data_IF_205671970835
#
_entry.id   IF_205671970835
#
_cell.length_a   1.000
_cell.length_b   1.000
_cell.length_c   1.000
_cell.angle_alpha   90.00
_cell.angle_beta   90.00
_cell.angle_gamma   90.00
#
_symmetry.space_group_name_H-M   'P 1'
#
loop_
_entity.id
_entity.type
_entity.pdbx_description
1 polymer ?
#
# COMPACT_ATOMS: atom_id res chain seq x y z
N UNK A 1 7.14 -21.18 32.65
CA UNK A 1 7.79 -20.14 32.62
C UNK A 1 8.09 -19.79 31.45
N UNK A 2 7.12 -18.70 30.55
CA UNK A 2 8.06 -18.19 29.45
C UNK A 2 9.32 -17.33 29.41
N UNK A 3 9.89 -17.95 28.33
CA UNK A 3 10.54 -16.67 27.87
C UNK A 3 10.40 -15.70 27.60
N UNK A 4 10.56 -14.75 28.08
CA UNK A 4 10.42 -12.97 28.01
C UNK A 4 11.74 -12.97 26.97
N UNK A 5 11.23 -12.96 25.53
CA UNK A 5 12.23 -12.12 24.69
C UNK A 5 12.87 -10.65 25.36
N UNK A 6 14.19 -10.42 25.53
CA UNK A 6 14.60 -9.08 25.89
C UNK A 6 14.12 -8.13 25.12
N UNK A 7 13.11 -7.40 25.62
CA UNK A 7 12.86 -6.35 25.08
C UNK A 7 13.98 -5.18 24.62
N UNK A 8 14.56 -5.12 23.19
CA UNK A 8 15.54 -4.67 23.02
C UNK A 8 15.40 -3.09 23.88
N UNK A 9 16.56 -2.80 24.50
CA UNK A 9 16.65 -1.06 24.56
C UNK A 9 16.35 0.14 23.47
N UNK A 10 15.62 0.99 23.79
CA UNK A 10 14.93 1.96 23.06
C UNK A 10 16.17 2.88 22.30
N UNK A 11 17.48 2.32 22.47
CA UNK A 11 18.54 3.10 21.98
C UNK A 11 18.48 2.40 20.34
N UNK A 12 18.45 1.06 20.28
CA UNK A 12 18.74 0.55 19.11
C UNK A 12 17.74 -0.07 18.06
N UNK A 13 16.39 0.54 18.06
CA UNK A 13 15.31 1.08 17.53
C UNK A 13 14.95 2.27 16.69
N UNK A 14 15.17 2.27 15.06
CA UNK A 14 15.07 3.38 14.56
C UNK A 14 13.40 3.53 14.09
N UNK A 15 12.72 4.62 14.80
CA UNK A 15 11.29 5.34 14.18
C UNK A 15 10.94 5.13 12.77
N UNK A 16 10.28 4.46 12.12
CA UNK A 16 9.82 4.46 10.70
C UNK A 16 9.05 5.97 10.58
N UNK A 17 8.48 6.65 11.50
CA UNK A 17 7.24 7.77 10.70
C UNK A 17 7.53 8.70 12.10
N UNK A 18 7.57 10.29 11.27
CA UNK A 18 7.40 11.49 12.83
C UNK A 18 7.27 12.52 12.19
N UNK A 19 6.27 13.16 12.99
CA UNK A 19 6.32 14.55 12.34
C UNK A 19 8.28 15.09 12.26
N UNK A 20 8.58 15.25 10.95
CA UNK A 20 9.90 16.18 11.53
C UNK A 20 10.16 17.38 11.57
N UNK A 21 9.20 18.38 11.70
CA UNK A 21 8.97 19.71 11.77
C UNK A 21 7.73 19.82 12.25
N UNK A 22 7.31 19.87 13.36
CA UNK A 22 6.41 20.59 14.02
C UNK A 22 5.59 19.34 14.74
N UNK A 23 3.81 19.47 15.56
CA UNK A 23 3.26 18.74 16.21
C UNK A 23 2.55 17.58 15.19
N UNK A 24 2.10 18.02 13.64
CA UNK A 24 1.84 17.09 12.87
C UNK A 24 2.80 16.51 11.61
N UNK A 25 2.67 15.37 11.37
CA UNK A 25 3.35 15.01 9.87
C UNK A 25 2.70 15.52 8.64
N UNK A 26 3.59 15.93 8.11
CA UNK A 26 2.92 16.43 6.59
C UNK A 26 2.73 15.06 5.46
N UNK A 27 2.22 14.75 5.46
CA UNK A 27 1.78 13.76 3.65
C UNK A 27 1.15 14.13 2.86
N UNK A 28 1.79 13.65 1.53
CA UNK A 28 1.67 13.90 0.25
C UNK A 28 0.76 12.69 0.21
N UNK A 29 -0.23 12.36 -0.67
CA UNK A 29 -1.23 11.62 -0.76
C UNK A 29 -1.27 11.51 -2.55
N UNK A 30 -0.62 10.20 -3.29
CA UNK A 30 -0.75 10.44 -4.40
C UNK A 30 -2.15 9.41 -5.32
N UNK A 31 -2.32 9.87 -6.31
CA UNK A 31 -3.62 9.38 -6.89
C UNK A 31 -3.74 9.01 -8.27
N UNK A 32 -4.13 8.16 -9.29
CA UNK A 32 -3.72 8.16 -10.69
C UNK A 32 -5.89 8.13 -11.33
N UNK A 33 -6.68 8.12 -9.95
CA UNK A 33 -7.99 7.75 -10.65
C UNK A 33 -9.06 8.27 -9.70
N UNK A 34 -9.65 7.36 -8.98
CA UNK A 34 -11.12 7.68 -8.09
C UNK A 34 -10.80 8.53 -7.49
N UNK A 35 -9.85 7.87 -6.47
CA UNK A 35 -8.99 8.31 -5.29
C UNK A 35 -9.95 8.19 -4.21
N UNK A 36 -10.88 7.40 -4.08
CA UNK A 36 -11.68 6.57 -2.98
C UNK A 36 -10.89 6.35 -1.82
N UNK A 37 -9.82 6.19 -1.63
CA UNK A 37 -8.68 5.59 -0.68
C UNK A 37 -8.02 7.07 -0.14
N UNK A 38 -7.70 8.19 -1.07
CA UNK A 38 -7.65 9.15 -0.87
C UNK A 38 -8.39 10.06 -0.17
N UNK A 39 -9.51 10.06 -0.64
CA UNK A 39 -10.72 10.99 0.19
C UNK A 39 -10.85 10.36 2.11
N UNK A 40 -10.27 8.71 2.17
CA UNK A 40 -10.82 8.42 3.60
C UNK A 40 -9.43 8.72 3.98
N UNK A 41 -8.88 8.90 3.59
CA UNK A 41 -7.08 9.61 4.26
C UNK A 41 -7.47 11.23 5.05
N UNK A 42 -8.09 11.73 3.54
CA UNK A 42 -8.28 13.04 3.74
C UNK A 42 -9.11 13.50 5.03
N UNK A 43 -10.48 12.72 5.10
CA UNK A 43 -11.54 13.30 6.24
C UNK A 43 -10.78 12.56 7.39
N UNK A 44 -10.00 11.93 7.53
CA UNK A 44 -9.83 10.86 8.92
C UNK A 44 -8.25 12.58 9.70
N UNK A 45 -7.76 13.18 8.07
CA UNK A 45 -7.07 14.27 8.59
C UNK A 45 -7.55 15.41 9.45
N UNK A 46 -8.96 15.63 8.81
CA UNK A 46 -9.24 16.19 9.59
C UNK A 46 -10.22 16.54 10.85
N UNK A 47 -10.00 15.55 11.10
CA UNK A 47 -10.67 14.96 12.77
C UNK A 47 -9.59 15.47 13.72
N UNK A 48 -10.15 15.62 14.86
CA UNK A 48 -9.49 16.74 15.79
C UNK A 48 -8.42 15.37 16.68
N UNK A 49 -7.16 15.78 17.09
CA UNK A 49 -6.28 14.76 17.26
C UNK A 49 -5.30 14.19 16.59
N UNK A 50 -5.78 13.87 15.27
CA UNK A 50 -5.11 13.40 14.55
C UNK A 50 -3.49 13.80 14.02
N UNK A 51 -2.68 13.21 13.94
CA UNK A 51 -1.04 12.91 14.11
C UNK A 51 -0.52 13.76 12.77
N UNK A 52 -1.19 13.91 11.59
CA UNK A 52 -0.96 14.39 10.25
C UNK A 52 -1.81 15.34 9.65
N UNK A 53 -1.32 16.03 9.04
CA UNK A 53 -2.09 16.86 7.95
C UNK A 53 -1.79 16.29 6.35
N UNK A 54 -2.59 16.43 5.51
CA UNK A 54 -2.34 16.29 4.06
C UNK A 54 -2.14 17.36 3.35
N UNK A 55 -1.00 17.59 3.20
CA UNK A 55 -0.49 19.19 2.87
C UNK A 55 -0.27 19.05 1.07
N UNK A 56 -0.29 17.62 0.43
CA UNK A 56 -0.59 18.16 -1.28
C UNK A 56 -1.26 16.52 -1.76
N UNK A 57 -2.13 16.46 -2.71
CA UNK A 57 -2.46 15.81 -2.87
C UNK A 57 -1.91 15.88 -5.01
N UNK A 58 -1.47 14.67 -5.31
CA UNK A 58 -0.02 14.17 -6.15
C UNK A 58 -1.10 13.83 -7.23
N UNK A 59 -1.02 13.93 -8.91
CA UNK A 59 -1.34 13.35 -9.98
C UNK A 59 -0.70 13.19 -10.98
N UNK A 60 -0.27 12.00 -11.45
CA UNK A 60 0.05 11.53 -12.67
C UNK A 60 -0.65 11.43 -13.93
N UNK A 61 -2.15 11.84 -13.73
CA UNK A 61 -3.23 12.00 -14.57
C UNK A 61 -4.14 13.12 -14.28
N UNK A 62 -3.13 14.01 -14.54
CA UNK A 62 -4.30 15.57 -14.00
C UNK A 62 -5.76 15.63 -15.11
N UNK A 63 -5.87 15.31 -16.53
CA UNK A 63 -6.79 14.39 -17.28
C UNK A 63 -8.13 13.66 -17.23
N UNK A 64 -7.58 13.26 -16.32
CA UNK A 64 -8.51 12.10 -15.63
C UNK A 64 -8.65 11.11 -14.67
N UNK A 65 -8.08 11.65 -13.79
CA UNK A 65 -7.96 11.53 -11.88
C UNK A 65 -8.76 12.83 -11.36
N UNK A 66 -9.64 12.09 -10.18
CA UNK A 66 -10.55 13.02 -9.63
C UNK A 66 -9.80 14.01 -8.75
N UNK A 67 -8.19 13.94 -8.79
CA UNK A 67 -7.17 14.88 -8.17
C UNK A 67 -7.89 16.71 -7.73
N UNK A 68 -8.51 16.89 -8.88
CA UNK A 68 -8.81 17.99 -8.78
C UNK A 68 -9.69 18.87 -7.93
N UNK A 69 -10.70 17.43 -8.13
CA UNK A 69 -11.95 17.17 -7.28
C UNK A 69 -11.86 17.41 -5.72
N UNK A 70 -11.11 16.37 -5.15
CA UNK A 70 -10.62 16.26 -4.20
C UNK A 70 -9.71 17.57 -3.61
N UNK A 71 -9.05 17.66 -4.28
CA UNK A 71 -7.88 18.79 -3.81
C UNK A 71 -8.65 20.09 -3.56
N UNK A 72 -9.85 20.59 -4.87
CA UNK A 72 -10.80 21.55 -4.34
C UNK A 72 -11.78 21.72 -3.41
N UNK A 73 -12.21 20.53 -3.04
CA UNK A 73 -13.36 20.08 -1.92
C UNK A 73 -12.70 20.17 -0.55
N UNK A 74 -11.33 19.58 -0.33
CA UNK A 74 -10.85 19.39 0.89
C UNK A 74 -9.92 20.76 1.42
N UNK A 75 -9.98 21.82 0.02
CA UNK A 75 -8.86 22.89 0.13
C UNK A 75 -7.44 22.56 0.70
N UNK A 76 -6.89 21.11 -0.24
CA UNK A 76 -5.69 21.21 0.09
C UNK A 76 -4.71 21.19 -1.63
N UNK A 77 -3.61 21.68 -1.32
CA UNK A 77 -2.83 21.80 -2.75
C UNK A 77 -2.86 20.89 -3.52
N UNK A 78 -2.66 20.94 -4.36
CA UNK A 78 -2.81 19.92 -5.96
C UNK A 78 -0.74 19.96 -6.90
N UNK A 79 -0.73 18.88 -6.83
CA UNK A 79 0.67 18.71 -7.65
C UNK A 79 0.33 17.79 -9.09
N UNK A 80 0.65 18.34 -10.14
CA UNK A 80 -0.31 17.40 -11.05
C UNK A 80 1.56 17.23 -11.85
N UNK A 81 1.68 16.37 -12.49
CA UNK A 81 2.65 15.86 -13.49
C UNK A 81 2.43 14.77 -14.14
N UNK A 82 2.17 15.62 -15.38
CA UNK A 82 1.00 14.30 -16.41
C UNK A 82 2.42 13.34 -16.43
N UNK A 83 2.22 11.99 -16.83
CA UNK A 83 3.44 11.00 -17.01
C UNK A 83 3.51 10.84 -18.42
N UNK A 84 2.53 10.97 -18.95
CA UNK A 84 1.68 10.41 -20.47
C UNK A 84 2.39 11.67 -21.69
N UNK A 85 2.05 12.78 -20.83
CA UNK A 85 3.02 13.85 -21.16
C UNK A 85 4.22 14.21 -20.82
N UNK A 86 4.93 13.63 -19.91
CA UNK A 86 6.64 13.94 -20.24
C UNK A 86 6.77 12.65 -20.82
N UNK A 87 6.59 12.05 -21.40
CA UNK A 87 7.25 10.72 -21.61
C UNK A 87 7.14 10.85 -23.36
N UNK A 88 5.83 11.52 -24.08
CA UNK A 88 5.52 12.33 -24.88
C UNK A 88 6.55 13.60 -25.85
N UNK A 89 6.75 14.33 -24.56
CA UNK A 89 7.55 15.30 -25.40
C UNK A 89 9.06 14.78 -25.01
N UNK A 90 9.73 13.63 -24.40
CA UNK A 90 11.03 13.25 -24.91
C UNK A 90 10.62 11.83 -26.22
N UNK A 91 9.92 12.11 -26.84
CA UNK A 91 9.75 11.25 -28.12
C UNK A 91 9.62 9.92 -28.11
N UNK A 92 9.17 9.29 -26.67
CA UNK A 92 8.62 8.05 -26.22
C UNK A 92 6.85 7.96 -26.33
N UNK A 93 6.48 7.10 -27.17
CA UNK A 93 5.16 6.56 -27.53
C UNK A 93 4.86 5.61 -26.56
N UNK A 94 5.51 5.33 -25.52
CA UNK A 94 4.70 4.14 -24.50
C UNK A 94 5.65 4.23 -23.38
N UNK A 95 4.69 4.54 -21.99
CA UNK A 95 5.49 4.73 -20.99
C UNK A 95 6.16 3.25 -20.35
N UNK A 96 7.05 2.97 -20.42
CA UNK A 96 7.58 1.55 -20.10
C UNK A 96 9.12 1.89 -19.41
N UNK A 97 9.68 0.82 -18.46
CA UNK A 97 11.09 1.09 -17.60
C UNK A 97 11.36 -0.40 -18.10
N UNK A 98 11.01 -0.99 -19.79
CA UNK A 98 11.94 -2.08 -20.37
C UNK A 98 13.17 -1.69 -20.86
N UNK A 99 13.03 -0.23 -21.49
CA UNK A 99 13.77 0.18 -22.62
C UNK A 99 14.92 1.08 -21.26
N UNK A 100 15.98 1.37 -21.55
CA UNK A 100 17.14 2.41 -21.29
C UNK A 100 16.58 3.79 -20.78
N UNK A 101 16.30 4.16 -22.28
CA UNK A 101 15.36 5.69 -22.19
C UNK A 101 14.33 5.82 -21.58
N UNK A 102 13.30 4.90 -21.34
CA UNK A 102 12.21 4.63 -20.46
C UNK A 102 12.49 5.03 -19.08
N UNK A 103 13.45 4.23 -18.21
CA UNK A 103 14.47 3.91 -16.95
C UNK A 103 14.56 5.78 -16.92
N UNK A 104 15.66 6.51 -17.60
CA UNK A 104 16.41 7.52 -17.75
C UNK A 104 14.97 8.49 -18.03
N UNK A 105 13.77 8.43 -18.21
CA UNK A 105 12.76 9.19 -18.24
C UNK A 105 12.29 9.26 -17.14
N UNK A 106 11.60 7.69 -16.49
CA UNK A 106 11.23 7.89 -15.49
C UNK A 106 11.76 8.32 -14.27
N UNK A 107 13.02 8.78 -14.19
CA UNK A 107 14.07 8.86 -13.10
C UNK A 107 13.61 10.36 -13.07
N UNK A 108 14.18 11.12 -14.20
CA UNK A 108 14.01 12.61 -14.54
C UNK A 108 12.29 13.06 -14.20
N UNK A 109 11.35 12.15 -14.21
CA UNK A 109 10.04 12.88 -14.29
C UNK A 109 10.26 12.35 -12.77
N UNK A 110 10.36 11.64 -11.92
CA UNK A 110 10.61 11.24 -10.47
C UNK A 110 11.50 12.71 -9.58
N UNK A 111 12.32 12.93 -10.15
CA UNK A 111 13.39 14.28 -9.82
C UNK A 111 12.62 15.32 -9.91
N UNK A 112 11.91 15.39 -10.92
CA UNK A 112 11.24 16.70 -11.28
C UNK A 112 9.25 16.79 -10.18
N UNK A 113 9.35 16.08 -10.12
CA UNK A 113 7.89 15.80 -8.75
C UNK A 113 8.62 16.03 -7.98
N UNK A 114 9.67 15.51 -7.19
CA UNK A 114 10.24 15.27 -5.78
C UNK A 114 10.55 17.09 -5.99
N UNK A 115 11.41 17.96 -6.97
CA UNK A 115 11.16 19.42 -7.12
C UNK A 115 9.83 20.06 -6.62
N UNK A 116 9.09 19.92 -7.14
CA UNK A 116 7.64 20.15 -7.35
C UNK A 116 6.71 20.07 -5.57
N UNK A 117 7.21 18.91 -5.05
CA UNK A 117 6.93 18.35 -3.44
C UNK A 117 7.70 19.01 -2.54
N UNK A 118 9.24 20.11 -2.80
CA UNK A 118 9.94 20.67 -1.77
C UNK A 118 8.92 21.90 -1.10
N UNK A 119 8.08 22.58 -1.49
CA UNK A 119 7.41 23.43 -0.88
C UNK A 119 7.00 22.93 0.24
N UNK A 120 6.29 21.82 0.16
CA UNK A 120 4.91 20.67 1.22
C UNK A 120 5.85 20.15 2.44
N UNK A 121 7.12 20.45 2.33
CA UNK A 121 7.88 19.69 3.67
C UNK A 121 7.49 18.38 3.83
N UNK A 122 7.28 17.70 2.77
CA UNK A 122 6.52 16.00 2.96
C UNK A 122 7.34 15.28 3.83
N UNK A 123 6.70 15.12 4.67
CA UNK A 123 7.60 13.81 5.90
C UNK A 123 7.37 12.41 5.59
N UNK A 124 5.88 12.23 4.87
CA UNK A 124 6.21 10.61 3.43
C UNK A 124 5.06 10.81 2.95
N UNK A 125 5.04 9.65 2.25
CA UNK A 125 3.71 9.83 1.42
C UNK A 125 2.95 8.46 1.47
N UNK A 126 1.21 8.74 0.67
CA UNK A 126 0.79 7.81 0.67
C UNK A 126 -0.06 7.06 -0.78
N UNK A 127 0.49 6.09 -1.44
CA UNK A 127 -0.16 5.76 -2.38
C UNK A 127 -1.40 5.14 -2.68
N UNK A 128 -2.42 6.18 -3.02
CA UNK A 128 -3.82 5.93 -2.52
C UNK A 128 -4.61 5.26 -3.72
N UNK A 129 -4.08 4.23 -4.73
CA UNK A 129 -4.08 4.42 -5.97
C UNK A 129 -3.30 5.21 -7.61
N UNK A 130 -2.07 5.06 -6.75
CA UNK A 130 -1.02 5.35 -7.37
C UNK A 130 -0.61 4.38 -8.40
N UNK A 131 -0.53 4.72 -10.23
CA UNK A 131 0.05 3.56 -10.86
C UNK A 131 1.10 3.74 -11.30
N UNK A 132 2.05 4.51 -11.23
CA UNK A 132 3.04 4.79 -11.93
C UNK A 132 4.24 3.95 -10.25
N UNK A 133 5.09 3.16 -11.07
CA UNK A 133 6.18 3.00 -10.00
C UNK A 133 7.22 4.16 -10.15
N UNK A 134 7.48 4.88 -9.10
CA UNK A 134 8.23 6.34 -9.06
C UNK A 134 9.13 5.63 -7.78
N UNK A 135 10.43 6.46 -7.49
CA UNK A 135 11.17 6.45 -6.79
C UNK A 135 11.35 7.56 -5.34
N UNK A 136 10.20 8.24 -5.36
CA UNK A 136 10.29 9.16 -4.64
C UNK A 136 10.29 8.35 -3.07
N UNK A 137 10.26 7.30 -2.55
CA UNK A 137 10.50 6.80 -1.21
C UNK A 137 11.94 6.46 -0.93
N UNK A 138 12.83 7.02 -2.03
CA UNK A 138 14.26 7.62 -1.65
C UNK A 138 14.51 8.69 -1.13
N UNK A 139 13.78 9.36 -1.00
CA UNK A 139 13.47 10.55 -0.50
C UNK A 139 13.31 10.70 0.97
N UNK A 140 11.55 10.33 1.27
CA UNK A 140 10.73 9.93 2.49
C UNK A 140 9.97 8.93 2.16
N UNK A 141 9.63 8.02 3.59
CA UNK A 141 9.23 7.13 3.26
C UNK A 141 7.76 7.38 2.52
N UNK A 142 7.16 5.87 2.27
CA UNK A 142 5.63 6.21 1.17
C UNK A 142 4.86 4.64 1.86
N UNK A 143 3.48 4.60 1.97
CA UNK A 143 2.62 3.75 2.49
C UNK A 143 2.17 3.41 0.98
N UNK A 144 1.83 2.25 1.04
CA UNK A 144 0.97 1.76 0.18
C UNK A 144 -0.23 0.80 0.68
N UNK A 145 -1.49 0.90 0.42
CA UNK A 145 -2.55 -0.09 -0.12
C UNK A 145 -2.54 -1.49 -0.78
N UNK A 146 -2.60 -2.61 -0.37
CA UNK A 146 -2.33 -3.70 -1.30
C UNK A 146 -3.85 -4.20 -1.30
N UNK A 147 -4.34 -5.00 -2.29
CA UNK A 147 -6.14 -5.95 -2.16
C UNK A 147 -5.90 -7.36 -1.89
N UNK A 148 -4.53 -7.51 -0.59
CA UNK A 148 -4.87 -9.01 -0.55
C UNK A 148 -3.76 -9.00 0.76
N UNK A 149 -4.26 -10.08 1.64
CA UNK A 149 -3.23 -10.43 2.67
C UNK A 149 -1.91 -10.96 2.38
N UNK A 150 -1.29 -10.10 2.61
CA UNK A 150 0.20 -10.18 2.43
C UNK A 150 1.38 -11.23 3.56
N UNK A 151 0.54 -11.17 4.58
CA UNK A 151 1.12 -11.85 5.36
C UNK A 151 0.89 -13.43 5.12
N UNK A 152 0.35 -13.79 4.07
CA UNK A 152 0.11 -15.36 3.63
C UNK A 152 1.17 -15.36 2.44
N UNK A 153 1.49 -16.64 2.99
CA UNK A 153 2.96 -17.02 2.23
C UNK A 153 3.14 -18.50 2.14
N UNK A 154 3.78 -19.07 0.93
CA UNK A 154 4.22 -20.43 0.06
C UNK A 154 5.63 -20.18 -0.14
N UNK A 155 6.11 -21.40 0.70
CA UNK A 155 7.93 -21.43 0.70
C UNK A 155 8.36 -20.35 0.67
N UNK A 156 8.12 -19.37 2.15
CA UNK A 156 8.57 -18.00 1.72
C UNK A 156 8.15 -17.33 0.77
N UNK A 157 7.47 -17.07 -0.30
CA UNK A 157 6.73 -16.02 -0.46
C UNK A 157 5.84 -15.98 -0.52
N UNK A 158 5.06 -14.32 -1.12
CA UNK A 158 4.05 -13.74 -0.53
C UNK A 158 3.18 -14.08 -1.76
N UNK A 159 1.90 -15.01 -1.81
CA UNK A 159 1.18 -15.72 -2.87
C UNK A 159 0.42 -14.53 -3.65
N UNK A 160 -0.30 -13.83 -2.57
CA UNK A 160 -1.27 -13.48 -2.64
C UNK A 160 -1.05 -11.37 -3.51
N UNK A 161 -0.06 -11.62 -3.98
CA UNK A 161 0.60 -10.30 -5.01
C UNK A 161 0.08 -10.40 -6.40
N UNK A 162 0.46 -8.89 -6.94
CA UNK A 162 -0.12 -8.88 -8.17
C UNK A 162 -1.08 -7.34 -8.19
N UNK A 163 -1.55 -6.71 -9.49
CA UNK A 163 -2.46 -5.89 -9.81
C UNK A 163 -3.57 -6.44 -10.66
N UNK A 164 -4.55 -5.45 -10.21
CA UNK A 164 -6.74 -5.54 -10.72
C UNK A 164 -6.79 -6.86 -9.56
N UNK A 165 -7.31 -7.84 -9.89
CA UNK A 165 -7.97 -8.33 -9.82
C UNK A 165 -6.91 -10.11 -9.20
N UNK A 166 -6.12 -10.06 -9.61
CA UNK A 166 -5.10 -11.07 -9.57
C UNK A 166 -5.24 -11.48 -8.14
N UNK A 167 -4.54 -10.96 -6.87
CA UNK A 167 -4.54 -11.35 -5.92
C UNK A 167 -5.77 -11.92 -5.21
N UNK A 168 -7.16 -11.12 -5.74
CA UNK A 168 -8.54 -11.81 -5.07
C UNK A 168 -8.95 -12.94 -5.87
N UNK A 169 -8.86 -13.33 -6.97
CA UNK A 169 -8.71 -14.59 -7.67
C UNK A 169 -8.07 -15.61 -7.19
N UNK A 170 -6.75 -15.29 -6.71
CA UNK A 170 -5.86 -16.32 -6.33
C UNK A 170 -6.26 -16.61 -4.85
N UNK A 171 -6.25 -15.84 -3.63
CA UNK A 171 -7.35 -15.96 -2.71
C UNK A 171 -8.24 -17.27 -2.57
N UNK A 172 -9.23 -16.51 -3.97
CA UNK A 172 -10.39 -17.77 -4.04
C UNK A 172 -10.06 -19.02 -4.39
N UNK A 173 -9.08 -19.02 -5.37
CA UNK A 173 -8.88 -20.16 -5.86
C UNK A 173 -7.61 -21.54 -4.65
N UNK A 174 -6.85 -20.60 -4.01
CA UNK A 174 -6.35 -21.08 -2.98
C UNK A 174 -7.53 -21.79 -1.57
N UNK A 175 -8.94 -21.20 -1.64
CA UNK A 175 -10.06 -21.63 -1.21
C UNK A 175 -10.08 -20.76 0.19
N UNK A 176 -9.44 -19.53 0.07
CA UNK A 176 -9.86 -18.79 1.55
C UNK A 176 -11.48 -18.49 1.19
N UNK A 177 -11.67 -18.22 2.77
CA UNK A 177 -13.32 -17.83 3.33
C UNK A 177 -13.40 -16.39 2.88
N UNK A 178 -12.22 -15.59 3.45
CA UNK A 178 -12.14 -14.47 3.45
C UNK A 178 -10.78 -13.80 2.85
N UNK A 179 -11.05 -12.44 2.65
CA UNK A 179 -9.96 -11.23 1.98
C UNK A 179 -9.86 -10.47 3.22
N UNK A 180 -8.26 -9.65 2.71
CA UNK A 180 -7.91 -8.99 3.68
C UNK A 180 -7.03 -7.88 3.04
N UNK A 181 -6.85 -6.45 2.86
CA UNK A 181 -6.35 -5.71 2.86
C UNK A 181 -4.89 -5.37 3.26
N UNK A 182 -3.95 -5.12 3.18
CA UNK A 182 -2.48 -5.01 3.20
C UNK A 182 -2.21 -3.48 3.21
N UNK A 183 -1.69 -3.07 4.43
CA UNK A 183 -0.50 -1.37 3.95
C UNK A 183 0.54 -1.64 4.14
N UNK A 184 1.08 -1.73 3.53
CA UNK A 184 2.89 -1.70 3.51
C UNK A 184 3.79 -0.74 3.25
N UNK A 185 5.24 -0.60 4.26
CA UNK A 185 6.14 0.45 3.59
C UNK A 185 6.76 0.12 2.06
N UNK A 186 6.36 1.03 1.33
CA UNK A 186 7.41 0.77 0.24
C UNK A 186 8.88 1.08 0.07
N UNK A 187 9.20 0.14 -0.43
CA UNK A 187 10.23 -0.07 -1.07
C UNK A 187 10.81 0.86 -2.10
N UNK A 188 12.13 1.40 -2.23
CA UNK A 188 12.70 1.82 -3.25
C UNK A 188 12.90 0.60 -4.79
N UNK A 189 12.31 0.69 -5.57
CA UNK A 189 12.03 -0.38 -7.26
C UNK A 189 13.61 -0.18 -7.48
N UNK A 190 13.71 -1.39 -7.81
CA UNK A 190 15.02 -1.90 -8.54
C UNK A 190 14.67 -2.78 -10.31
N UNK A 191 15.32 -2.23 -10.75
CA UNK A 191 15.04 -3.09 -12.02
C UNK A 191 13.96 -2.98 -12.70
N UNK A 192 12.95 -4.11 -12.51
CA UNK A 192 11.51 -4.14 -13.99
C UNK A 192 10.44 -3.96 -12.33
N UNK A 193 10.82 -4.16 -11.16
CA UNK A 193 9.58 -3.99 -10.56
C UNK A 193 9.45 -5.28 -9.47
N UNK A 194 10.12 -6.04 -9.36
CA UNK A 194 9.91 -7.25 -8.83
C UNK A 194 9.90 -7.75 -7.59
N UNK A 195 9.99 -6.56 -6.71
CA UNK A 195 9.89 -6.34 -4.90
C UNK A 195 8.51 -5.19 -5.12
N UNK A 196 7.53 -4.79 -5.76
CA UNK A 196 6.48 -3.90 -5.52
C UNK A 196 5.91 -3.93 -3.79
N UNK A 197 5.93 -5.38 -3.63
CA UNK A 197 4.89 -5.82 -2.55
C UNK A 197 6.04 -6.56 -1.42
N UNK A 198 7.13 -6.20 -1.15
CA UNK A 198 8.06 -6.94 -0.16
C UNK A 198 8.25 -6.35 1.14
N UNK A 199 7.75 -4.60 1.36
CA UNK A 199 8.04 -4.10 2.37
C UNK A 199 7.37 -4.64 3.39
N UNK A 200 7.85 -3.85 4.62
CA UNK A 200 6.98 -4.58 5.89
C UNK A 200 5.53 -4.29 6.38
N UNK A 201 4.98 -5.12 6.36
CA UNK A 201 3.50 -5.22 6.42
C UNK A 201 2.87 -4.34 8.00
N UNK A 202 2.31 -3.07 7.78
CA UNK A 202 2.41 -2.59 8.95
C UNK A 202 0.82 -2.24 9.87
N UNK A 203 0.29 -3.06 8.15
CA UNK A 203 -1.44 -3.23 8.51
C UNK A 203 -2.33 -3.89 8.34
N UNK A 204 -3.22 -4.74 8.73
CA UNK A 204 -3.85 -5.58 8.25
C UNK A 204 -5.30 -5.28 8.35
N UNK A 205 -6.06 -5.13 7.31
CA UNK A 205 -7.76 -4.68 7.75
C UNK A 205 -8.21 -5.68 8.54
N UNK A 206 -9.45 -5.58 8.64
CA UNK A 206 -10.35 -6.77 9.32
C UNK A 206 -10.57 -7.67 8.09
N UNK A 207 -11.24 -9.44 8.03
CA UNK A 207 -11.75 -10.43 7.28
C UNK A 207 -13.06 -9.39 6.61
N UNK A 208 -12.69 -9.63 5.43
CA UNK A 208 -14.28 -9.37 4.54
C UNK A 208 -14.50 -10.73 3.91
N UNK A 209 -15.50 -11.87 4.27
CA UNK A 209 -16.14 -12.52 4.12
C UNK A 209 -16.56 -12.36 1.96
N UNK A 210 -15.78 -13.97 1.31
CA UNK A 210 -15.88 -13.92 -0.08
C UNK A 210 -17.70 -13.97 -0.35
N UNK A 211 -17.83 -13.53 -1.13
CA UNK A 211 -18.98 -13.78 -1.93
C UNK A 211 -18.74 -14.75 -3.08
N UNK A 212 -19.02 -16.19 -3.13
CA UNK A 212 -19.27 -16.66 -4.00
C UNK A 212 -20.03 -16.49 -5.02
N UNK A 213 -21.36 -15.65 -4.74
CA UNK A 213 -22.19 -15.76 -5.46
C UNK A 213 -23.30 -16.48 -6.12
N UNK A 214 -23.15 -17.22 -5.95
CA UNK A 214 -23.80 -19.07 -5.58
C UNK A 214 -22.50 -20.04 -6.21
N UNK A 215 -22.18 -19.64 -6.84
CA UNK A 215 -21.03 -20.53 -7.41
C UNK A 215 -19.88 -21.19 -6.51
N UNK A 216 -19.84 -22.35 -6.62
CA UNK A 216 -18.32 -23.37 -6.45
C UNK A 216 -17.01 -23.45 -6.17
N UNK A 217 -15.94 -23.37 -5.97
CA UNK A 217 -14.96 -23.29 -5.88
C UNK A 217 -14.20 -24.41 -6.81
N UNK A 218 -14.81 -25.39 -7.03
CA UNK A 218 -14.66 -26.57 -8.09
C UNK A 218 -15.04 -25.70 -9.44
N UNK A 219 -15.85 -25.18 -9.56
CA UNK A 219 -16.30 -24.54 -10.80
C UNK A 219 -15.05 -23.53 -10.95
N UNK A 220 -14.89 -22.38 -10.17
CA UNK A 220 -14.08 -21.68 -10.32
C UNK A 220 -12.43 -21.57 -10.99
N UNK A 221 -11.97 -23.12 -10.43
CA UNK A 221 -10.88 -23.59 -11.05
C UNK A 221 -11.24 -24.53 -12.13
N UNK A 222 -12.25 -24.96 -12.48
CA UNK A 222 -12.23 -25.49 -13.75
C UNK A 222 -12.31 -24.22 -15.11
N UNK A 223 -13.15 -23.04 -14.05
CA UNK A 223 -12.98 -21.74 -15.15
C UNK A 223 -11.61 -21.15 -15.60
N UNK A 224 -10.85 -21.19 -14.38
CA UNK A 224 -9.46 -20.72 -14.42
C UNK A 224 -8.85 -21.88 -15.64
N UNK A 225 -8.77 -23.04 -15.28
CA UNK A 225 -7.74 -24.05 -16.09
C UNK A 225 -8.24 -23.89 -17.52
N UNK A 226 -9.30 -23.32 -17.87
CA UNK A 226 -9.65 -23.42 -19.42
C UNK A 226 -8.73 -21.80 -19.44
N UNK A 227 -8.69 -20.62 -19.28
CA UNK A 227 -7.79 -19.21 -19.68
C UNK A 227 -7.29 -19.64 -20.70
N UNK A 228 -6.77 -18.70 -21.21
CA UNK A 228 -5.44 -18.71 -22.48
C UNK A 228 -4.15 -18.34 -21.35
N UNK A 229 -2.96 -18.92 -21.62
CA UNK A 229 -1.89 -18.52 -21.17
C UNK A 229 -1.51 -17.20 -21.04
N UNK A 230 -2.27 -16.32 -21.87
CA UNK A 230 -1.60 -15.00 -21.97
C UNK A 230 -3.18 -13.91 -21.57
N UNK A 231 -2.88 -13.31 -20.30
CA UNK A 231 -4.20 -12.84 -20.17
C UNK A 231 -4.63 -11.90 -21.65
N UNK A 232 -5.71 -11.13 -21.65
CA UNK A 232 -6.15 -10.75 -22.78
C UNK A 232 -6.16 -9.28 -22.44
N UNK A 233 -6.25 -7.98 -23.80
CA UNK A 233 -6.02 -7.06 -23.25
C UNK A 233 -7.21 -6.16 -22.28
N UNK A 234 -8.40 -6.89 -22.26
CA UNK A 234 -9.97 -6.56 -21.64
C UNK A 234 -9.78 -7.07 -20.31
N UNK A 235 -9.01 -8.14 -20.08
CA UNK A 235 -9.14 -9.45 -19.27
C UNK A 235 -9.89 -10.23 -19.40
N UNK A 236 -9.82 -10.92 -18.79
CA UNK A 236 -10.02 -12.81 -19.08
C UNK A 236 -12.12 -12.57 -19.49
N UNK A 237 -12.65 -11.73 -18.71
CA UNK A 237 -14.55 -11.73 -18.59
C UNK A 237 -14.97 -12.29 -18.43
N UNK A 238 -14.58 -13.46 -17.30
CA UNK A 238 -14.82 -14.54 -17.18
C UNK A 238 -15.43 -14.87 -15.99
N UNK A 239 -16.40 -16.07 -15.20
CA UNK A 239 -16.93 -16.03 -14.11
C UNK A 239 -15.74 -15.60 -12.88
N UNK A 240 -15.05 -15.95 -12.90
CA UNK A 240 -13.91 -16.10 -12.22
C UNK A 240 -13.37 -14.47 -11.63
N UNK A 241 -13.20 -13.66 -12.88
CA UNK A 241 -12.84 -12.52 -12.81
C UNK A 241 -14.13 -11.45 -12.62
N UNK A 242 -15.15 -11.66 -12.71
CA UNK A 242 -16.32 -11.19 -12.51
C UNK A 242 -16.79 -11.16 -11.36
N UNK A 243 -16.53 -12.21 -10.56
CA UNK A 243 -16.27 -12.79 -9.24
C UNK A 243 -15.55 -11.95 -8.02
N UNK A 244 -13.91 -12.01 -8.80
CA UNK A 244 -12.98 -11.24 -8.21
C UNK A 244 -13.30 -9.60 -8.33
N UNK A 245 -13.67 -9.08 -9.11
CA UNK A 245 -14.22 -7.83 -9.12
C UNK A 245 -15.27 -7.33 -8.25
N UNK A 246 -16.58 -7.66 -8.06
CA UNK A 246 -17.01 -7.63 -6.91
C UNK A 246 -16.91 -8.08 -5.91
N UNK A 247 -16.31 -9.07 -5.13
CA UNK A 247 -15.13 -8.97 -4.27
C UNK A 247 -13.88 -8.03 -3.87
N UNK A 248 -13.56 -7.68 -4.92
CA UNK A 248 -12.54 -6.49 -4.77
C UNK A 248 -13.10 -4.86 -4.48
N UNK A 249 -14.60 -4.81 -4.62
CA UNK A 249 -14.86 -3.43 -4.39
C UNK A 249 -15.34 -3.65 -2.93
N UNK A 250 -15.73 -4.52 -2.85
CA UNK A 250 -16.27 -4.75 -1.03
C UNK A 250 -15.30 -4.74 -0.44
N UNK A 251 -14.27 -5.67 -0.71
CA UNK A 251 -12.83 -5.48 -0.02
C UNK A 251 -12.42 -4.17 0.29
N UNK A 252 -12.41 -3.09 -0.86
CA UNK A 252 -11.92 -1.66 -0.99
C UNK A 252 -12.66 -0.83 0.03
N UNK A 253 -14.19 -1.45 0.32
CA UNK A 253 -14.61 -0.68 1.55
C UNK A 253 -14.42 -1.24 2.82
N UNK A 254 -14.59 -2.54 2.92
CA UNK A 254 -14.42 -2.88 4.12
C UNK A 254 -12.92 -3.37 4.83
N UNK A 255 -11.88 -3.27 3.39
CA UNK A 255 -10.86 -3.52 3.86
C UNK A 255 -9.90 -1.77 3.53
N UNK A 256 -9.60 -1.61 2.44
CA UNK A 256 -8.25 -0.56 1.83
C UNK A 256 -9.06 0.70 2.98
N UNK A 257 -10.26 0.60 2.83
CA UNK A 257 -11.00 2.45 3.86
C UNK A 257 -10.96 2.42 5.17
N UNK A 258 -10.95 1.04 5.48
CA UNK A 258 -10.71 1.01 7.31
C UNK A 258 -9.19 0.68 7.41
N UNK A 259 -8.18 -0.17 6.64
CA UNK A 259 -7.02 0.09 7.34
C UNK A 259 -5.72 1.13 6.90
N UNK A 260 -6.20 1.90 5.35
CA UNK A 260 -5.35 2.70 5.32
C UNK A 260 -5.38 3.65 6.13
N UNK A 261 -6.59 4.32 6.14
CA UNK A 261 -6.18 6.10 7.08
C UNK A 261 -5.71 5.90 8.74
N UNK A 262 -6.42 4.35 9.21
CA UNK A 262 -5.29 4.10 10.52
C UNK A 262 -4.07 4.00 10.89
N UNK A 263 -3.71 3.02 10.06
CA UNK A 263 -1.83 3.45 9.55
C UNK A 263 -1.36 4.25 8.67
N UNK A 264 -1.91 5.20 8.51
CA UNK A 264 -1.24 6.73 8.02
C UNK A 264 -1.19 7.37 9.48
N UNK A 265 -2.51 7.26 10.32
CA UNK A 265 -2.32 7.88 11.81
C UNK A 265 -1.41 7.69 12.67
N UNK A 266 -0.92 6.07 12.79
CA UNK A 266 -0.04 5.30 13.58
C UNK A 266 1.09 5.05 13.24
N UNK A 267 1.77 5.47 12.11
CA UNK A 267 2.55 5.56 11.37
C UNK A 267 3.49 7.53 11.68
N UNK A 268 2.41 8.21 11.59
CA UNK A 268 2.43 9.56 12.00
C UNK A 268 2.43 10.01 13.66
N UNK A 269 1.88 8.88 14.02
CA UNK A 269 2.39 9.05 15.66
C UNK A 269 3.55 8.20 15.93
N UNK A 270 4.83 7.47 15.31
CA UNK A 270 5.82 7.16 15.79
C UNK A 270 5.54 5.79 15.98
N UNK A 271 4.58 5.38 16.06
CA UNK A 271 4.01 3.91 16.55
C UNK A 271 4.70 2.31 15.50
N UNK A 272 5.70 2.71 14.65
CA UNK A 272 6.34 1.55 14.16
C UNK A 272 7.95 1.99 14.20
N UNK A 273 8.80 1.27 14.31
CA UNK A 273 10.10 0.84 14.65
C UNK A 273 10.64 -0.09 13.69
N UNK A 274 11.95 -0.35 13.35
CA UNK A 274 12.48 -0.78 13.07
C UNK A 274 14.04 -1.12 13.95
N UNK A 275 14.58 -2.46 14.20
CA UNK A 275 16.01 -2.65 14.54
C UNK A 275 16.81 -2.91 13.39
N UNK A 276 18.12 -2.86 13.68
CA UNK A 276 19.37 -3.23 12.57
C UNK A 276 19.26 -4.50 11.83
N UNK A 277 18.67 -5.49 12.30
CA UNK A 277 18.35 -6.91 11.76
C UNK A 277 17.01 -7.14 10.89
N UNK A 278 16.39 -5.65 10.91
CA UNK A 278 14.91 -6.03 9.82
C UNK A 278 13.90 -5.87 10.88
N UNK A 279 13.87 -6.39 11.52
CA UNK A 279 12.16 -6.78 12.45
C UNK A 279 11.69 -5.61 12.65
N UNK A 280 10.47 -5.65 12.32
CA UNK A 280 9.28 -4.36 12.85
C UNK A 280 9.14 -4.73 14.39
N UNK A 281 8.86 -3.54 14.46
CA UNK A 281 8.53 -3.38 16.43
C UNK A 281 7.27 -2.30 16.41
N UNK A 282 6.09 -2.72 17.30
CA UNK A 282 5.05 -1.68 17.18
C UNK A 282 4.85 -1.63 18.55
N UNK A 283 4.22 -0.32 18.60
CA UNK A 283 4.49 0.80 20.31
C UNK A 283 3.08 0.64 21.01
N UNK A 284 3.17 -0.24 22.09
CA UNK A 284 1.71 -0.28 22.89
C UNK A 284 1.61 0.03 23.96
N UNK A 285 1.01 1.02 24.57
CA UNK A 285 1.20 1.67 25.66
C UNK A 285 2.57 1.72 25.79
N UNK A 286 2.96 2.91 25.58
CA UNK A 286 4.54 3.23 25.71
C UNK A 286 5.63 2.31 25.45
N UNK A 287 5.39 0.81 25.40
CA UNK A 287 6.20 -0.31 25.12
C UNK A 287 6.35 -0.50 23.48
N UNK A 288 7.71 -1.06 23.16
CA UNK A 288 7.82 -1.65 21.67
C UNK A 288 7.31 -3.42 21.81
N UNK A 289 6.75 -3.69 20.84
CA UNK A 289 6.63 -5.15 20.74
C UNK A 289 7.37 -5.28 19.77
N UNK A 290 7.83 -6.64 19.03
CA UNK A 290 8.37 -7.19 17.85
C UNK A 290 6.90 -7.33 17.00
N UNK A 291 6.96 -7.64 16.09
CA UNK A 291 5.65 -7.74 15.66
C UNK A 291 5.62 -8.40 14.32
N UNK A 292 5.16 -9.48 13.49
CA UNK A 292 5.04 -9.27 12.17
C UNK A 292 4.24 -8.77 11.27
N UNK A 293 3.18 -7.81 11.82
CA UNK A 293 2.23 -6.70 11.43
C UNK A 293 1.04 -6.52 12.15
N UNK A 294 -0.01 -5.66 12.32
CA UNK A 294 -0.54 -5.37 13.21
C UNK A 294 -2.27 -5.22 12.56
N UNK A 295 -3.22 -6.13 12.90
CA UNK A 295 -4.34 -6.08 12.56
C UNK A 295 -5.31 -4.54 13.23
N UNK A 296 -6.03 -4.44 12.35
CA UNK A 296 -7.19 -3.23 12.73
C UNK A 296 -8.48 -3.55 12.60
N UNK A 297 -9.58 -3.65 13.56
CA UNK A 297 -10.75 -3.48 13.38
C UNK A 297 -11.45 -2.33 12.86
N UNK A 298 -12.86 -2.41 12.97
CA UNK A 298 -13.21 -1.11 11.91
C UNK A 298 -13.62 0.25 12.99
N UNK A 299 -12.62 0.14 13.66
CA UNK A 299 -13.09 1.50 15.07
C UNK A 299 -11.47 1.81 14.91
N UNK A 300 -10.53 1.15 14.13
CA UNK A 300 -8.95 1.74 14.31
C UNK A 300 -8.48 0.84 15.43
N UNK A 301 -9.03 0.14 16.28
CA UNK A 301 -7.98 -0.59 17.42
C UNK A 301 -6.63 -1.95 16.99
N UNK A 302 -6.20 -1.37 17.71
CA UNK A 302 -4.88 -2.60 16.81
C UNK A 302 -4.55 -4.18 17.78
N UNK A 303 -4.31 -4.62 16.93
CA UNK A 303 -3.58 -5.81 17.59
C UNK A 303 -2.68 -6.48 17.03
N UNK A 304 -1.75 -6.11 18.23
CA UNK A 304 -0.04 -6.35 17.50
C UNK A 304 0.14 -7.95 17.14
N UNK A 305 0.28 -8.43 15.72
CA UNK A 305 0.34 -10.13 15.80
C UNK A 305 1.88 -10.62 16.05
N UNK A 306 2.41 -11.03 17.53
CA UNK A 306 3.67 -11.38 17.42
C UNK A 306 4.31 -11.80 16.40
N UNK A 307 5.97 -11.71 15.80
CA UNK A 307 7.15 -12.51 15.64
C UNK A 307 6.82 -14.00 16.41
N UNK A 308 6.55 -15.05 15.35
CA UNK A 308 7.26 -16.27 15.78
C UNK A 308 8.58 -16.71 16.05
N UNK A 309 9.60 -16.34 17.13
CA UNK A 309 10.46 -16.43 17.22
C UNK A 309 11.32 -18.03 17.10
N UNK A 310 10.62 -19.22 17.22
CA UNK A 310 10.75 -20.43 17.81
C UNK A 310 11.36 -21.08 16.38
N UNK A 311 11.34 -20.82 15.40
CA UNK A 311 11.98 -21.38 14.43
C UNK A 311 13.21 -20.76 13.77
N UNK A 312 14.14 -19.46 14.45
CA UNK A 312 15.55 -19.71 14.43
C UNK A 312 16.69 -21.09 15.40
N UNK A 313 15.97 -21.91 15.44
CA UNK A 313 17.49 -22.90 15.94
C UNK A 313 17.06 -24.13 14.63
N UNK A 314 17.61 -23.91 13.70
CA UNK A 314 18.35 -25.40 13.23
C UNK A 314 19.02 -24.69 11.96
N UNK A 315 20.97 -24.97 12.15
CA UNK A 315 21.45 -25.07 11.52
C UNK A 315 21.53 -25.26 10.09
#
# INVERSE_FOLDING_TARGET
>A
MGHFANNPESSDLTVLGSPRNGTKASVAVFMSGSGSNAERVLELSREPGVSFAVTVLVTDRPKTSNTAVLAERFGVPMVALDIREFYRERGLKRISLASEAGRRTREAWTAQLLELLKPYAVDFGVFAGFIPLCNVMRVFPCLNVHPGDLTYQEDGRRVLVGLHTIPIEKAILCGHSSLRSSVILTEPVEGQGDNMDSGFILGLSPQVPIDFMGTSLERLREVYNRRPQSRPKNGFDDELEKIARHNQEKLKERGDWVVLPYVVENFARGRYATDSQGNLYFRVDGQWQAVKTVEFDEYGNTTPVPVDFSHSGDC
#
